data_IF_671988397409
#
_entry.id   IF_671988397409
#
_cell.length_a   1.000
_cell.length_b   1.000
_cell.length_c   1.000
_cell.angle_alpha   90.00
_cell.angle_beta   90.00
_cell.angle_gamma   90.00
#
_symmetry.space_group_name_H-M   'P 1'
#
loop_
_entity.id
_entity.type
_entity.pdbx_description
1 polymer ?
#
# COMPACT_ATOMS: atom_id res chain seq x y z
N UNK A 1 9.67 5.75 -7.51
CA UNK A 1 8.08 6.02 -6.73
C UNK A 1 7.25 5.17 -7.12
N UNK A 2 7.05 4.06 -5.80
CA UNK A 2 6.10 3.24 -6.52
C UNK A 2 4.34 3.51 -6.28
N UNK A 3 3.89 3.61 -7.60
CA UNK A 3 2.59 3.78 -6.81
C UNK A 3 2.23 4.20 -9.09
N UNK A 4 0.86 4.36 -9.16
CA UNK A 4 0.49 5.00 -10.73
C UNK A 4 0.36 6.51 -10.32
N UNK A 5 0.60 7.29 -11.42
CA UNK A 5 0.84 8.45 -11.51
C UNK A 5 0.29 8.70 -13.22
N UNK A 6 0.01 10.21 -13.48
CA UNK A 6 -0.06 11.10 -14.84
C UNK A 6 1.56 10.72 -15.88
N UNK A 7 1.42 10.38 -16.73
CA UNK A 7 2.77 10.61 -17.52
C UNK A 7 3.52 12.30 -17.34
N UNK A 8 4.46 12.68 -17.63
CA UNK A 8 4.79 14.10 -17.87
C UNK A 8 4.97 13.97 -19.45
N UNK A 9 3.92 14.60 -20.87
CA UNK A 9 3.61 14.29 -22.32
C UNK A 9 3.67 15.91 -22.59
N UNK A 10 4.13 15.83 -23.73
CA UNK A 10 4.05 17.53 -24.65
C UNK A 10 2.11 17.89 -24.64
N UNK A 11 1.73 19.30 -23.84
CA UNK A 11 0.81 19.52 -23.57
C UNK A 11 0.43 19.28 -22.50
N UNK A 12 0.86 18.62 -21.70
CA UNK A 12 0.63 17.92 -20.35
C UNK A 12 1.05 18.74 -18.96
N UNK A 13 0.66 19.09 -17.94
CA UNK A 13 1.03 20.10 -16.99
C UNK A 13 0.55 19.20 -15.99
N UNK A 14 1.27 18.68 -14.84
CA UNK A 14 1.16 17.53 -14.00
C UNK A 14 1.51 18.48 -12.58
N UNK A 15 1.07 18.43 -11.13
CA UNK A 15 0.88 19.21 -9.86
C UNK A 15 0.64 17.91 -9.08
N UNK A 16 0.50 18.27 -7.42
CA UNK A 16 0.29 17.19 -6.62
C UNK A 16 0.61 15.86 -6.59
N UNK A 17 1.85 15.38 -6.37
CA UNK A 17 2.52 14.07 -6.78
C UNK A 17 1.84 13.52 -8.36
N UNK A 18 2.24 14.08 -9.25
CA UNK A 18 1.80 13.66 -10.57
C UNK A 18 0.10 13.41 -10.73
N UNK A 19 -0.60 13.33 -9.58
CA UNK A 19 -1.88 12.86 -9.55
C UNK A 19 -2.89 13.71 -9.98
N UNK A 20 -2.71 15.22 -10.25
CA UNK A 20 -3.68 16.53 -10.97
C UNK A 20 -2.84 16.81 -12.35
N UNK A 21 -4.03 16.28 -13.51
CA UNK A 21 -2.79 16.23 -14.83
C UNK A 21 -4.17 17.56 -15.21
N UNK A 22 -3.56 18.43 -16.49
CA UNK A 22 -4.10 19.79 -16.88
C UNK A 22 -3.40 19.46 -18.46
N UNK A 23 -4.81 18.86 -19.03
CA UNK A 23 -4.74 18.72 -20.48
C UNK A 23 -5.06 20.11 -21.40
N UNK A 24 -3.73 20.50 -22.04
CA UNK A 24 -4.11 21.70 -23.30
C UNK A 24 -4.90 22.19 -23.68
N UNK A 25 -5.80 20.88 -24.81
CA UNK A 25 -6.57 20.79 -25.17
C UNK A 25 -7.14 19.33 -25.89
N UNK A 26 -7.87 18.69 -26.62
CA UNK A 26 -8.70 17.70 -27.40
C UNK A 26 -7.11 17.01 -27.87
N UNK A 27 -6.17 17.54 -28.25
CA UNK A 27 -4.96 17.05 -28.88
C UNK A 27 -4.26 16.54 -27.88
N UNK A 28 -4.38 16.40 -26.86
CA UNK A 28 -3.04 16.48 -26.08
C UNK A 28 -3.72 15.56 -24.82
N UNK A 29 -3.29 14.42 -24.28
CA UNK A 29 -4.28 13.63 -22.90
C UNK A 29 -2.55 13.09 -22.18
N UNK A 30 -3.31 13.07 -20.78
CA UNK A 30 -2.74 12.51 -19.94
C UNK A 30 -2.76 11.08 -20.18
N UNK A 31 -1.83 10.01 -19.93
CA UNK A 31 -1.60 8.86 -20.00
C UNK A 31 -0.80 8.29 -18.32
N UNK A 32 -1.88 7.32 -17.87
CA UNK A 32 -1.21 6.88 -16.38
C UNK A 32 0.11 6.09 -17.01
N UNK A 33 1.33 5.86 -15.70
CA UNK A 33 2.57 5.34 -15.91
C UNK A 33 2.80 4.02 -15.90
N UNK A 34 1.25 3.03 -15.77
CA UNK A 34 0.59 1.81 -15.93
C UNK A 34 -0.30 1.51 -16.60
N UNK A 35 -0.44 0.48 -17.76
CA UNK A 35 -1.26 -0.15 -18.34
C UNK A 35 -1.56 -1.73 -17.74
N UNK A 36 -2.68 -2.30 -17.91
CA UNK A 36 -3.78 -3.28 -17.96
C UNK A 36 -3.98 -4.07 -18.69
N UNK A 37 -3.50 -5.25 -18.81
CA UNK A 37 -4.39 -6.22 -20.18
C UNK A 37 -5.05 -7.44 -19.39
N UNK A 38 -5.19 -7.46 -18.04
CA UNK A 38 -6.55 -8.23 -17.82
C UNK A 38 -6.80 -7.90 -16.33
N UNK A 39 -7.57 -8.51 -15.54
CA UNK A 39 -8.06 -8.46 -14.28
C UNK A 39 -9.57 -7.10 -14.36
N UNK A 40 -10.05 -6.77 -13.10
CA UNK A 40 -10.97 -5.76 -12.82
C UNK A 40 -10.50 -4.62 -11.72
N UNK A 41 -10.88 -3.49 -12.65
CA UNK A 41 -9.74 -2.13 -11.82
C UNK A 41 -10.58 -1.13 -11.60
N UNK A 42 -10.17 -0.30 -10.68
CA UNK A 42 -11.63 0.59 -9.98
C UNK A 42 -10.50 1.97 -9.61
N UNK A 43 -10.52 2.99 -9.72
CA UNK A 43 -10.39 4.16 -9.97
C UNK A 43 -10.86 5.41 -10.03
N UNK A 44 -10.69 6.54 -9.02
CA UNK A 44 -11.71 8.01 -8.78
C UNK A 44 -11.06 8.70 -9.24
N UNK A 45 -11.78 9.82 -10.29
CA UNK A 45 -11.44 10.95 -10.74
C UNK A 45 -12.29 12.06 -10.22
N UNK A 46 -11.93 13.17 -9.74
CA UNK A 46 -12.24 14.75 -9.44
C UNK A 46 -11.86 15.38 -10.54
N UNK A 47 -13.03 16.39 -10.53
CA UNK A 47 -13.16 17.13 -11.32
C UNK A 47 -13.30 18.98 -11.03
N UNK A 48 -12.32 19.18 -11.62
CA UNK A 48 -11.97 20.87 -11.53
C UNK A 48 -12.02 21.94 -12.38
N UNK A 49 -13.20 21.37 -13.39
CA UNK A 49 -13.50 22.26 -14.62
C UNK A 49 -14.69 21.40 -15.29
N UNK A 50 -15.43 21.69 -16.14
CA UNK A 50 -16.48 20.97 -17.01
C UNK A 50 -16.48 21.03 -18.29
N UNK A 51 -14.95 20.53 -19.03
CA UNK A 51 -14.74 20.49 -20.13
C UNK A 51 -13.48 18.54 -20.13
N UNK A 52 -13.70 17.98 -19.22
CA UNK A 52 -13.26 16.80 -18.77
C UNK A 52 -13.60 15.79 -19.85
N UNK A 53 -12.91 14.98 -20.74
CA UNK A 53 -12.84 14.08 -21.01
C UNK A 53 -12.09 13.04 -20.23
N UNK A 54 -12.56 11.57 -19.54
CA UNK A 54 -12.62 10.67 -18.57
C UNK A 54 -12.32 9.60 -18.88
N UNK A 55 -11.47 8.46 -19.06
CA UNK A 55 -11.33 7.14 -20.11
C UNK A 55 -10.45 6.56 -19.46
N UNK A 56 -10.34 5.49 -20.77
CA UNK A 56 -8.91 4.87 -20.96
C UNK A 56 -8.71 5.06 -22.42
N UNK A 57 -6.88 4.86 -23.41
CA UNK A 57 -6.72 4.66 -24.47
C UNK A 57 -5.59 3.54 -24.38
N UNK A 58 -5.28 2.99 -25.72
CA UNK A 58 -4.50 1.98 -25.66
C UNK A 58 -3.21 2.54 -26.59
N UNK A 59 -2.72 3.69 -26.61
CA UNK A 59 -1.50 4.41 -26.97
C UNK A 59 -1.20 5.51 -25.45
N UNK A 60 0.53 5.16 -25.44
CA UNK A 60 1.17 6.15 -24.93
C UNK A 60 2.37 7.28 -25.18
N UNK A 61 2.26 7.31 -26.67
CA UNK A 61 2.65 8.46 -27.20
C UNK A 61 1.50 8.85 -28.57
N UNK A 62 1.59 10.38 -28.68
CA UNK A 62 0.60 11.10 -29.27
C UNK A 62 -1.11 10.95 -28.58
N UNK A 63 -0.75 11.01 -27.47
CA UNK A 63 -2.32 10.67 -26.94
C UNK A 63 -3.30 11.42 -26.95
N UNK A 64 -4.74 10.97 -27.65
CA UNK A 64 -5.68 12.58 -27.98
C UNK A 64 -6.78 11.47 -27.84
N UNK A 65 -7.58 12.15 -27.11
CA UNK A 65 -9.46 11.92 -26.88
C UNK A 65 -10.18 12.51 -28.07
N UNK A 66 -10.34 13.14 -28.77
CA UNK A 66 -10.47 13.15 -29.94
C UNK A 66 -10.07 12.97 -31.48
N UNK A 67 -11.41 12.39 -32.48
CA UNK A 67 -10.84 11.72 -33.76
C UNK A 67 -9.85 10.81 -33.64
N UNK A 68 -10.19 9.87 -32.86
CA UNK A 68 -9.55 8.69 -32.45
C UNK A 68 -9.93 7.32 -32.32
N UNK A 69 -9.77 6.24 -32.37
CA UNK A 69 -10.22 5.06 -32.00
C UNK A 69 -9.48 4.44 -30.98
N UNK A 70 -8.44 4.78 -30.61
CA UNK A 70 -7.21 4.40 -29.60
C UNK A 70 -7.74 4.61 -28.25
N UNK A 71 -9.10 5.39 -27.64
CA UNK A 71 -9.30 6.43 -26.93
C UNK A 71 -11.28 5.44 -26.73
N UNK A 72 -11.60 5.73 -25.46
CA UNK A 72 -12.71 4.81 -24.98
C UNK A 72 -13.25 6.02 -23.36
N UNK A 73 -13.71 6.70 -23.85
CA UNK A 73 -14.17 7.94 -22.91
C UNK A 73 -15.45 8.43 -22.70
N UNK A 74 -15.49 9.65 -21.90
CA UNK A 74 -16.66 9.94 -21.20
C UNK A 74 -16.93 11.46 -20.89
N UNK A 75 -17.65 12.22 -21.51
CA UNK A 75 -17.49 13.50 -21.66
C UNK A 75 -18.14 13.98 -20.71
N UNK A 76 -18.01 15.48 -20.12
CA UNK A 76 -18.97 16.16 -19.08
C UNK A 76 -20.55 16.64 -19.68
N UNK A 77 -20.77 16.58 -21.22
CA UNK A 77 -22.09 17.11 -21.83
C UNK A 77 -22.80 15.34 -21.75
N UNK A 78 -22.37 13.95 -21.20
CA UNK A 78 -23.18 12.93 -21.04
C UNK A 78 -22.79 11.78 -22.47
N UNK A 79 -21.91 12.16 -23.09
CA UNK A 79 -21.89 11.32 -24.31
C UNK A 79 -20.47 10.51 -23.69
N UNK A 80 -20.43 9.27 -24.59
CA UNK A 80 -19.08 8.57 -24.87
C UNK A 80 -18.95 8.94 -26.25
N UNK A 81 -17.35 8.86 -25.92
CA UNK A 81 -16.38 8.79 -27.03
C UNK A 81 -15.53 7.77 -27.47
N UNK A 82 -16.08 7.60 -29.07
CA UNK A 82 -14.41 6.71 -29.44
C UNK A 82 -14.50 7.44 -30.90
N UNK A 83 -13.54 7.82 -31.65
CA UNK A 83 -13.61 8.74 -32.95
C UNK A 83 -14.10 10.03 -32.89
N UNK A 84 -14.47 10.67 -33.73
CA UNK A 84 -15.12 11.79 -34.00
C UNK A 84 -16.60 12.61 -33.33
N UNK A 85 -17.42 11.27 -33.42
CA UNK A 85 -18.68 11.79 -33.03
C UNK A 85 -18.66 11.24 -31.70
N UNK A 86 -19.85 11.82 -30.98
CA UNK A 86 -20.24 11.32 -29.51
C UNK A 86 -21.11 10.51 -29.60
N UNK A 87 -22.10 9.80 -28.41
CA UNK A 87 -23.07 9.03 -28.80
C UNK A 87 -23.18 9.13 -27.16
N UNK A 88 -25.00 9.24 -27.09
CA UNK A 88 -25.79 9.58 -26.02
C UNK A 88 -25.32 8.54 -24.79
N UNK A 89 -24.70 8.34 -23.85
CA UNK A 89 -24.64 7.22 -23.08
C UNK A 89 -25.02 7.59 -21.26
N UNK A 90 -24.69 8.54 -20.78
CA UNK A 90 -24.66 8.89 -19.54
C UNK A 90 -25.45 10.33 -19.29
N UNK A 91 -25.70 11.15 -17.56
CA UNK A 91 -25.57 11.97 -17.26
C UNK A 91 -24.50 12.89 -17.35
N UNK A 92 -24.76 14.43 -17.45
CA UNK A 92 -23.88 15.19 -17.70
C UNK A 92 -23.14 15.02 -16.04
N UNK A 93 -21.80 15.98 -16.09
CA UNK A 93 -21.35 16.08 -14.84
C UNK A 93 -20.71 17.02 -15.00
N UNK A 94 -19.91 17.75 -13.37
CA UNK A 94 -19.86 19.03 -13.04
C UNK A 94 -18.39 19.31 -12.61
N UNK A 95 -18.28 20.37 -12.12
CA UNK A 95 -16.92 20.47 -10.85
C UNK A 95 -17.36 20.50 -9.69
N UNK A 96 -16.58 19.51 -9.21
CA UNK A 96 -17.32 18.62 -7.79
C UNK A 96 -17.96 17.40 -7.88
N UNK A 97 -18.03 17.12 -9.24
CA UNK A 97 -18.61 15.11 -9.22
C UNK A 97 -17.09 14.38 -8.92
N UNK A 98 -17.13 13.16 -8.36
CA UNK A 98 -16.20 12.10 -8.71
C UNK A 98 -16.99 11.57 -9.66
N UNK A 99 -16.09 10.84 -10.24
CA UNK A 99 -15.96 10.08 -11.93
C UNK A 99 -15.43 8.49 -11.15
N UNK A 100 -16.14 7.53 -10.98
CA UNK A 100 -15.47 6.19 -10.56
C UNK A 100 -15.16 5.42 -12.27
N UNK A 101 -14.29 4.98 -12.10
CA UNK A 101 -14.13 4.08 -13.60
C UNK A 101 -14.00 2.46 -13.19
N UNK A 102 -14.56 1.48 -13.67
CA UNK A 102 -14.44 0.33 -13.55
C UNK A 102 -14.10 -0.48 -14.55
N UNK A 103 -12.89 -0.62 -15.09
CA UNK A 103 -12.65 -1.27 -16.23
C UNK A 103 -12.20 -2.89 -15.61
N UNK A 104 -13.16 -3.37 -16.25
CA UNK A 104 -13.00 -4.95 -16.57
C UNK A 104 -12.44 -6.33 -17.85
N UNK A 105 -11.34 -5.89 -17.89
CA UNK A 105 -10.50 -6.46 -18.59
C UNK A 105 -10.66 -7.83 -18.69
N UNK A 106 -11.34 -8.65 -18.18
CA UNK A 106 -11.40 -10.03 -17.88
C UNK A 106 -12.86 -10.49 -18.81
N UNK A 107 -13.73 -9.20 -18.66
CA UNK A 107 -15.24 -9.17 -19.60
C UNK A 107 -15.03 -8.28 -21.06
N UNK A 108 -13.94 -7.27 -20.65
CA UNK A 108 -13.71 -6.33 -21.72
C UNK A 108 -14.48 -4.80 -21.93
N UNK A 109 -14.94 -4.67 -21.09
CA UNK A 109 -15.97 -3.60 -20.17
C UNK A 109 -15.38 -2.45 -19.81
N UNK A 110 -15.86 -1.07 -19.83
CA UNK A 110 -15.62 0.01 -19.70
C UNK A 110 -16.86 0.56 -18.97
N UNK A 111 -17.02 0.58 -17.56
CA UNK A 111 -18.15 1.38 -16.99
C UNK A 111 -17.61 2.74 -16.46
N UNK A 112 -18.52 3.85 -16.20
CA UNK A 112 -18.79 4.98 -15.37
C UNK A 112 -19.74 4.95 -14.23
N UNK A 113 -19.18 5.35 -13.07
CA UNK A 113 -20.24 5.69 -11.94
C UNK A 113 -20.15 7.20 -11.53
N UNK A 114 -21.05 7.78 -11.58
CA UNK A 114 -21.11 9.01 -11.18
C UNK A 114 -21.51 9.30 -9.97
N UNK A 115 -20.70 10.00 -9.08
CA UNK A 115 -20.73 9.92 -7.19
C UNK A 115 -21.38 8.58 -6.84
N UNK A 116 -20.79 7.66 -7.09
CA UNK A 116 -20.99 6.32 -6.16
C UNK A 116 -22.21 5.38 -7.04
N UNK A 117 -22.66 6.23 -8.30
CA UNK A 117 -23.94 5.26 -9.18
C UNK A 117 -23.78 5.32 -10.34
N UNK A 118 -24.33 4.35 -10.72
CA UNK A 118 -23.73 3.33 -11.99
C UNK A 118 -24.27 4.09 -13.04
N UNK A 119 -23.95 4.53 -14.21
CA UNK A 119 -24.42 5.06 -15.36
C UNK A 119 -24.31 4.02 -16.42
N UNK A 120 -23.97 2.81 -16.39
CA UNK A 120 -24.18 1.65 -17.21
C UNK A 120 -22.67 1.43 -18.25
N UNK A 121 -22.47 0.04 -18.82
CA UNK A 121 -21.23 -0.36 -19.48
C UNK A 121 -21.34 0.90 -20.40
N UNK A 122 -20.31 1.46 -20.55
CA UNK A 122 -20.17 2.30 -21.79
C UNK A 122 -19.67 1.87 -23.18
N UNK A 123 -18.33 0.96 -22.60
CA UNK A 123 -18.02 0.15 -23.74
C UNK A 123 -18.31 -1.36 -23.33
N UNK A 124 -17.92 -2.26 -24.61
CA UNK A 124 -17.50 -3.94 -24.46
C UNK A 124 -16.39 -4.21 -25.55
N UNK A 125 -15.43 -3.53 -25.76
CA UNK A 125 -14.95 -3.99 -26.21
C UNK A 125 -13.07 -3.92 -25.79
N UNK A 126 -12.64 -3.35 -24.86
CA UNK A 126 -11.50 -3.45 -24.62
C UNK A 126 -10.77 -4.09 -25.18
N UNK A 127 -10.66 -5.80 -24.92
CA UNK A 127 -10.14 -6.59 -25.00
C UNK A 127 -9.52 -6.61 -26.42
N UNK A 128 -9.92 -6.17 -27.48
CA UNK A 128 -9.31 -5.92 -28.33
C UNK A 128 -8.48 -4.78 -28.98
N UNK A 129 -8.15 -3.75 -27.88
CA UNK A 129 -7.39 -3.11 -27.36
C UNK A 129 -6.29 -3.16 -26.86
N UNK A 130 -5.68 -4.60 -26.87
CA UNK A 130 -4.45 -4.99 -26.09
C UNK A 130 -4.64 -4.16 -25.01
N UNK A 131 -3.15 -3.66 -24.28
CA UNK A 131 -2.67 -2.81 -23.49
C UNK A 131 -3.68 -1.27 -23.04
N UNK A 132 -4.21 -1.42 -21.55
CA UNK A 132 -5.18 -0.55 -21.77
C UNK A 132 -4.97 0.67 -20.30
N UNK A 133 -4.46 1.81 -20.46
CA UNK A 133 -4.14 2.88 -19.52
C UNK A 133 -5.08 3.82 -19.69
N UNK A 134 -5.92 4.54 -17.96
CA UNK A 134 -6.29 5.69 -17.63
C UNK A 134 -5.46 6.55 -18.83
N UNK A 135 -6.49 7.43 -19.03
CA UNK A 135 -6.59 8.89 -19.61
C UNK A 135 -7.37 9.66 -19.36
N UNK A 136 -6.79 11.38 -19.62
CA UNK A 136 -7.55 12.02 -19.23
C UNK A 136 -7.32 13.23 -20.44
N UNK A 137 -8.39 14.05 -20.90
CA UNK A 137 -7.63 15.04 -21.66
C UNK A 137 -8.70 16.11 -21.76
N UNK A 138 -9.41 17.42 -22.22
CA UNK A 138 -9.86 18.26 -22.58
C UNK A 138 -10.56 17.79 -23.75
N UNK A 139 -11.99 17.95 -23.65
CA UNK A 139 -12.96 17.85 -24.81
C UNK A 139 -13.12 18.97 -26.21
N UNK A 140 -12.85 20.31 -25.46
CA UNK A 140 -12.20 21.45 -25.91
C UNK A 140 -11.22 21.64 -26.77
N UNK A 141 -11.49 22.34 -28.44
CA UNK A 141 -9.48 22.47 -28.97
C UNK A 141 -9.30 23.38 -28.72
N UNK A 142 -9.46 24.71 -27.88
CA UNK A 142 -8.85 25.32 -27.71
C UNK A 142 -9.15 25.61 -25.83
N UNK A 143 -9.26 25.06 -24.99
CA UNK A 143 -9.30 25.28 -23.67
C UNK A 143 -9.10 24.00 -22.71
N UNK A 144 -8.20 24.12 -22.27
CA UNK A 144 -7.50 23.44 -21.00
C UNK A 144 -8.87 22.72 -20.48
N UNK A 145 -8.08 21.80 -19.70
CA UNK A 145 -8.91 20.59 -18.60
C UNK A 145 -8.46 19.83 -17.83
N UNK A 146 -8.15 20.41 -16.47
CA UNK A 146 -7.59 19.70 -15.13
C UNK A 146 -8.80 18.59 -14.51
N UNK A 147 -8.03 17.55 -13.95
CA UNK A 147 -8.88 16.88 -13.12
C UNK A 147 -7.36 15.82 -11.95
N UNK A 148 -8.27 15.96 -10.62
CA UNK A 148 -7.17 14.83 -10.05
C UNK A 148 -7.76 13.44 -10.12
N UNK A 149 -6.53 12.48 -10.09
CA UNK A 149 -6.99 10.93 -10.01
C UNK A 149 -6.77 10.78 -8.68
N UNK A 150 -7.03 9.91 -7.91
CA UNK A 150 -7.14 8.72 -6.95
C UNK A 150 -7.29 7.92 -7.53
N UNK A 151 -6.02 6.75 -7.79
CA UNK A 151 -5.43 5.52 -8.24
C UNK A 151 -5.76 4.43 -7.48
N UNK A 152 -6.13 4.75 -6.13
CA UNK A 152 -6.25 3.84 -4.58
C UNK A 152 -5.08 3.96 -3.84
N UNK A 153 -4.04 4.95 -3.83
CA UNK A 153 -3.25 5.68 -3.14
C UNK A 153 -3.67 6.08 -1.35
N UNK A 154 -4.84 7.01 -2.03
CA UNK A 154 -6.15 7.67 -1.11
C UNK A 154 -7.52 6.75 -0.77
N UNK A 155 -7.79 6.47 0.39
CA UNK A 155 -8.90 5.84 0.58
C UNK A 155 -10.11 6.86 -0.28
N UNK A 156 -10.57 5.32 -1.32
CA UNK A 156 -11.83 6.35 -2.36
C UNK A 156 -13.14 7.04 -1.49
N UNK A 157 -13.79 7.84 -2.40
CA UNK A 157 -15.00 8.57 -2.11
C UNK A 157 -16.13 7.76 -1.74
N UNK A 158 -16.20 6.64 -2.84
CA UNK A 158 -17.17 5.41 -3.05
C UNK A 158 -16.68 4.25 -2.57
N UNK A 159 -17.47 3.76 -2.42
CA UNK A 159 -17.03 2.10 -1.99
C UNK A 159 -17.10 1.36 -3.50
N UNK A 160 -16.01 0.86 -3.87
CA UNK A 160 -15.18 0.10 -4.66
C UNK A 160 -16.43 -1.22 -4.66
N UNK A 161 -16.78 -1.29 -5.62
CA UNK A 161 -17.79 -2.87 -6.08
C UNK A 161 -16.81 -3.71 -5.51
N UNK A 162 -17.80 -5.12 -5.17
CA UNK A 162 -16.61 -6.24 -4.92
C UNK A 162 -16.21 -6.85 -6.27
N UNK A 163 -14.84 -7.62 -5.96
CA UNK A 163 -14.18 -8.30 -7.04
C UNK A 163 -13.43 -7.27 -8.16
N UNK A 164 -13.42 -6.06 -7.69
CA UNK A 164 -12.24 -4.79 -8.54
C UNK A 164 -11.35 -4.81 -7.45
N UNK A 165 -10.29 -4.32 -8.29
CA UNK A 165 -8.69 -3.89 -7.30
C UNK A 165 -8.50 -2.66 -7.26
N UNK A 166 -7.57 -2.05 -6.58
CA UNK A 166 -7.33 -0.34 -6.94
C UNK A 166 -6.31 -0.42 -8.18
N UNK A 167 -6.71 0.75 -9.26
CA UNK A 167 -5.92 0.78 -10.21
C UNK A 167 -4.30 1.30 -9.68
N UNK A 168 -3.85 0.95 -8.97
CA UNK A 168 -2.50 1.72 -8.29
C UNK A 168 -1.60 0.50 -8.74
N UNK A 169 -0.45 1.01 -9.07
CA UNK A 169 1.12 -0.25 -9.49
C UNK A 169 1.46 -1.22 -8.10
N UNK A 170 1.45 -2.42 -8.81
CA UNK A 170 1.76 -3.24 -8.52
C UNK A 170 3.56 -2.71 -7.95
N UNK A 171 3.50 -2.85 -6.52
CA UNK A 171 4.86 -2.89 -5.95
C UNK A 171 5.65 -3.86 -6.88
N UNK A 172 6.82 -3.79 -7.40
CA UNK A 172 7.46 -5.04 -7.84
C UNK A 172 7.70 -6.16 -7.01
N UNK A 173 6.95 -6.83 -7.32
CA UNK A 173 6.83 -8.17 -6.34
C UNK A 173 7.98 -8.96 -7.18
N UNK A 174 8.49 -9.91 -6.11
CA UNK A 174 9.64 -10.73 -6.49
C UNK A 174 8.55 -12.22 -5.78
N UNK A 175 8.48 -13.44 -7.12
CA UNK A 175 8.49 -14.65 -6.74
C UNK A 175 9.87 -14.96 -6.82
N UNK A 176 9.97 -15.95 -6.25
CA UNK A 176 11.70 -16.48 -6.26
C UNK A 176 11.18 -17.80 -7.09
N UNK A 177 11.96 -18.63 -7.74
CA UNK A 177 11.42 -19.81 -8.85
C UNK A 177 12.41 -20.56 -8.35
N UNK A 178 12.44 -22.25 -8.42
CA UNK A 178 13.15 -23.35 -8.27
C UNK A 178 12.38 -24.69 -8.40
N UNK A 179 13.14 -25.43 -9.48
CA UNK A 179 12.74 -26.97 -9.86
C UNK A 179 11.21 -27.14 -10.59
N UNK A 180 10.99 -25.95 -10.94
CA UNK A 180 9.28 -25.57 -11.53
C UNK A 180 8.58 -25.42 -10.74
N UNK A 181 8.75 -25.10 -9.50
CA UNK A 181 7.55 -24.59 -8.40
C UNK A 181 8.45 -22.73 -7.58
N UNK A 182 6.95 -22.25 -7.68
CA UNK A 182 7.44 -20.56 -7.37
C UNK A 182 7.05 -20.64 -5.72
N UNK A 183 7.60 -19.50 -4.80
CA UNK A 183 7.79 -19.48 -3.72
C UNK A 183 7.73 -18.50 -3.18
N UNK A 184 6.98 -17.76 -2.48
CA UNK A 184 7.48 -16.65 -1.39
C UNK A 184 7.98 -16.89 -0.18
N UNK A 185 8.56 -16.03 0.56
CA UNK A 185 9.28 -15.88 1.68
C UNK A 185 8.13 -14.99 2.60
N UNK A 186 8.33 -15.18 3.87
CA UNK A 186 7.49 -13.94 4.83
C UNK A 186 8.45 -14.12 6.41
N UNK A 187 8.46 -13.06 6.93
CA UNK A 187 9.51 -12.85 7.76
C UNK A 187 8.29 -13.84 8.77
N UNK A 188 8.24 -14.33 9.91
CA UNK A 188 7.40 -14.53 11.11
C UNK A 188 8.74 -13.92 12.57
N UNK A 189 7.89 -13.15 12.96
CA UNK A 189 8.90 -12.29 14.03
C UNK A 189 8.40 -13.33 15.67
N UNK A 190 9.08 -12.55 16.32
CA UNK A 190 9.56 -13.17 18.04
C UNK A 190 8.09 -12.33 18.77
N UNK A 191 8.30 -12.58 19.60
CA UNK A 191 6.88 -11.43 20.58
C UNK A 191 7.82 -10.47 20.85
N UNK A 192 8.03 -9.48 21.67
CA UNK A 192 8.54 -8.23 21.96
C UNK A 192 9.79 -8.60 22.72
N UNK A 193 11.34 -8.03 22.17
CA UNK A 193 12.47 -8.58 22.13
C UNK A 193 12.75 -7.75 23.76
N UNK A 194 11.67 -6.24 23.89
CA UNK A 194 12.17 -5.83 25.33
C UNK A 194 10.84 -5.89 25.85
N UNK A 195 11.51 -7.04 27.14
CA UNK A 195 10.85 -7.16 28.53
C UNK A 195 9.55 -5.69 28.69
N UNK A 196 8.94 -6.51 29.66
CA UNK A 196 7.96 -5.39 30.80
C UNK A 196 8.61 -4.65 31.45
N UNK A 197 9.89 -3.17 31.22
CA UNK A 197 10.40 -2.64 32.22
C UNK A 197 9.38 -2.17 33.24
N UNK A 198 9.86 -1.88 34.84
CA UNK A 198 9.61 -1.23 35.80
C UNK A 198 10.14 0.40 35.88
N UNK A 199 11.57 0.15 35.63
CA UNK A 199 12.46 1.09 35.71
C UNK A 199 13.25 1.13 34.57
N UNK A 200 13.97 2.30 34.38
CA UNK A 200 14.93 2.66 33.14
C UNK A 200 15.68 1.02 33.17
N UNK A 201 16.16 0.27 34.15
CA UNK A 201 17.25 -0.78 33.71
C UNK A 201 16.69 -2.01 34.49
N UNK A 202 15.46 -2.18 34.88
CA UNK A 202 14.75 -3.47 34.98
C UNK A 202 13.74 -3.50 34.33
N UNK A 203 13.58 -4.99 34.01
CA UNK A 203 14.46 -5.98 34.57
C UNK A 203 15.71 -6.53 33.54
N UNK A 204 15.75 -5.96 32.58
CA UNK A 204 16.96 -5.77 31.76
C UNK A 204 17.33 -5.49 30.79
N UNK A 205 18.12 -4.81 30.34
CA UNK A 205 18.82 -3.37 29.01
C UNK A 205 18.61 -2.37 29.99
N UNK A 206 18.28 -1.34 29.28
CA UNK A 206 18.38 0.01 29.91
C UNK A 206 17.58 0.96 29.02
N UNK A 207 16.37 1.49 29.36
CA UNK A 207 15.90 2.68 28.57
C UNK A 207 16.15 3.63 28.86
N UNK A 208 15.94 5.17 27.64
CA UNK A 208 16.56 5.88 28.12
C UNK A 208 16.00 7.01 27.04
N UNK A 209 15.66 8.50 27.36
CA UNK A 209 15.28 9.05 25.95
C UNK A 209 16.04 10.78 26.39
N UNK A 210 16.10 11.66 25.63
CA UNK A 210 16.17 12.48 25.32
C UNK A 210 15.77 13.62 26.32
N UNK A 211 14.85 13.18 27.14
CA UNK A 211 14.42 14.01 28.15
C UNK A 211 13.51 13.68 29.12
N UNK A 212 13.91 13.10 29.95
CA UNK A 212 12.88 12.72 31.26
C UNK A 212 12.18 13.02 32.27
N UNK A 213 12.62 14.48 32.16
CA UNK A 213 12.21 15.20 33.38
C UNK A 213 10.50 15.11 33.53
N UNK A 214 9.81 15.20 32.93
CA UNK A 214 8.45 14.47 33.33
C UNK A 214 8.07 13.42 33.23
N UNK A 215 8.25 12.59 32.89
CA UNK A 215 8.07 10.79 32.18
C UNK A 215 9.23 10.50 31.88
N UNK A 216 9.93 9.43 32.91
CA UNK A 216 10.60 8.60 32.25
C UNK A 216 10.44 7.69 30.99
N UNK A 217 11.98 7.42 30.77
CA UNK A 217 11.86 6.70 29.50
C UNK A 217 11.28 5.04 29.24
N UNK A 218 11.23 4.83 30.41
CA UNK A 218 10.61 3.51 31.04
C UNK A 218 9.48 2.94 30.11
N UNK A 219 9.20 4.11 30.55
CA UNK A 219 7.24 4.68 30.30
C UNK A 219 6.89 3.78 28.77
N UNK A 220 7.82 4.13 27.99
CA UNK A 220 7.80 3.03 26.63
C UNK A 220 7.52 2.33 26.23
N UNK A 221 8.07 1.54 27.19
CA UNK A 221 8.28 0.04 26.97
C UNK A 221 7.65 -1.15 28.48
N UNK A 222 6.90 -0.41 28.85
CA UNK A 222 6.46 -0.87 30.41
C UNK A 222 5.11 -1.88 30.25
N UNK A 223 4.75 -2.05 28.55
CA UNK A 223 4.05 -3.09 28.45
C UNK A 223 1.91 -2.69 29.22
N UNK A 224 1.92 -1.54 29.39
CA UNK A 224 1.04 -1.03 29.56
C UNK A 224 -0.33 -0.07 28.89
N UNK A 225 -1.19 -0.81 28.22
CA UNK A 225 -2.62 -0.60 27.52
C UNK A 225 -3.18 0.25 28.43
N UNK A 226 -3.14 0.99 29.36
CA UNK A 226 -4.10 1.70 30.16
C UNK A 226 -3.31 3.21 30.37
N UNK A 227 -4.29 3.68 30.61
CA UNK A 227 -4.14 5.24 30.49
C UNK A 227 -2.92 5.91 31.55
N UNK A 228 -1.84 7.26 30.85
CA UNK A 228 -1.39 7.51 31.53
C UNK A 228 0.04 7.21 31.69
N UNK A 229 0.38 5.87 31.28
CA UNK A 229 1.63 5.03 31.06
C UNK A 229 2.23 5.47 29.48
N UNK A 230 3.52 6.17 29.50
CA UNK A 230 3.62 6.99 28.09
C UNK A 230 5.29 7.77 28.40
N UNK A 231 5.80 7.57 27.44
CA UNK A 231 6.78 8.71 27.75
C UNK A 231 6.77 9.68 26.97
N UNK A 232 7.28 10.77 27.17
CA UNK A 232 6.86 12.18 26.46
C UNK A 232 7.88 13.54 26.97
N UNK A 233 8.90 14.21 26.18
CA UNK A 233 9.92 15.09 27.12
C UNK A 233 9.31 16.12 27.69
N UNK A 234 9.77 17.36 27.92
CA UNK A 234 8.71 18.32 28.66
C UNK A 234 8.44 19.40 27.59
N UNK A 235 6.82 19.82 26.84
CA UNK A 235 6.48 20.12 26.02
C UNK A 235 7.06 20.84 24.91
N UNK A 236 8.30 19.10 24.53
CA UNK A 236 8.25 19.38 22.69
C UNK A 236 8.10 18.40 21.97
N UNK A 237 7.95 18.53 20.94
CA UNK A 237 7.31 18.42 19.83
C UNK A 237 8.11 17.33 19.22
N UNK A 238 9.59 16.98 19.62
CA UNK A 238 10.54 16.22 19.32
C UNK A 238 11.11 15.86 20.12
N UNK A 239 12.40 14.32 19.77
CA UNK A 239 13.10 14.11 20.88
C UNK A 239 12.84 13.03 20.40
N UNK A 240 14.00 11.58 21.30
CA UNK A 240 14.17 10.33 21.36
C UNK A 240 13.83 9.25 22.24
N UNK A 241 13.69 8.51 22.60
CA UNK A 241 13.27 7.27 23.57
C UNK A 241 14.77 6.35 22.97
N UNK A 242 15.05 5.46 23.53
CA UNK A 242 16.04 4.34 23.18
C UNK A 242 15.79 3.08 24.12
N UNK A 243 16.60 2.62 23.81
CA UNK A 243 16.31 0.99 24.50
C UNK A 243 18.13 0.12 24.22
N UNK A 244 19.07 -0.08 25.07
CA UNK A 244 20.22 -0.85 25.07
C UNK A 244 20.04 -2.32 25.64
N UNK A 245 20.11 -3.14 24.81
CA UNK A 245 20.19 -4.32 24.73
C UNK A 245 21.36 -5.18 25.40
N UNK A 246 22.08 -4.17 25.54
CA UNK A 246 23.83 -4.48 26.05
C UNK A 246 24.46 -5.13 25.72
N UNK A 247 23.81 -6.11 24.52
CA UNK A 247 24.65 -7.04 23.56
C UNK A 247 23.87 -6.76 21.87
N UNK A 248 24.62 -6.97 21.25
CA UNK A 248 23.99 -6.80 19.62
C UNK A 248 23.03 -7.69 19.07
N UNK A 249 21.64 -6.76 19.05
CA UNK A 249 20.52 -7.53 18.82
C UNK A 249 20.25 -7.52 17.65
N UNK A 250 19.31 -8.51 16.97
CA UNK A 250 19.10 -8.45 15.63
C UNK A 250 17.46 -7.59 15.97
N UNK A 251 16.70 -5.98 15.73
CA UNK A 251 15.82 -6.10 15.30
C UNK A 251 15.36 -6.03 13.76
N UNK A 252 14.17 -6.96 13.17
CA UNK A 252 13.61 -6.59 11.57
C UNK A 252 11.97 -5.86 12.03
N UNK A 253 11.77 -5.81 13.13
CA UNK A 253 10.33 -4.89 13.01
C UNK A 253 10.44 -4.14 14.39
N UNK A 254 9.23 -2.74 14.68
CA UNK A 254 9.08 -2.39 15.93
C UNK A 254 7.49 -2.23 15.64
N UNK A 255 6.98 -1.74 15.95
CA UNK A 255 5.36 -1.10 16.90
C UNK A 255 5.30 0.10 17.14
N UNK A 256 4.37 0.79 17.31
CA UNK A 256 4.18 2.22 17.96
C UNK A 256 3.09 2.42 18.62
N UNK A 257 3.12 2.66 19.27
CA UNK A 257 1.46 2.86 20.25
C UNK A 257 1.29 4.40 20.95
N UNK A 258 0.24 5.29 20.61
CA UNK A 258 0.44 6.20 21.16
C UNK A 258 -0.38 6.50 22.63
N UNK A 259 -0.14 7.83 22.77
CA UNK A 259 -0.74 7.81 24.40
C UNK A 259 -2.69 7.95 23.81
N UNK A 260 -2.88 7.15 24.98
CA UNK A 260 -4.90 6.16 24.60
C UNK A 260 -5.39 8.28 24.70
N UNK A 261 -6.11 7.68 24.21
CA UNK A 261 -7.15 9.11 23.83
C UNK A 261 -7.03 10.68 23.08
N UNK A 262 -5.53 10.46 22.91
CA UNK A 262 -5.17 11.89 22.04
C UNK A 262 -4.38 11.20 21.27
N UNK A 263 -4.49 11.03 20.16
CA UNK A 263 -3.57 10.69 18.73
C UNK A 263 -2.63 11.87 18.76
N UNK A 264 -2.97 13.31 19.22
CA UNK A 264 -2.19 14.34 18.10
C UNK A 264 -0.74 14.34 18.90
N UNK A 265 -0.34 13.64 20.07
CA UNK A 265 0.46 13.26 20.36
C UNK A 265 1.35 12.19 19.43
N UNK A 266 0.68 12.03 18.63
CA UNK A 266 1.12 10.22 18.31
C UNK A 266 2.94 11.10 17.38
N UNK A 267 4.00 10.55 16.82
CA UNK A 267 5.08 10.78 16.25
C UNK A 267 4.25 10.92 14.76
N UNK A 268 4.79 12.12 13.87
CA UNK A 268 4.62 12.64 12.65
C UNK A 268 5.58 11.80 11.68
N UNK A 269 6.74 12.37 12.01
CA UNK A 269 8.28 12.28 11.08
C UNK A 269 8.71 11.68 12.22
N UNK A 270 9.76 10.54 12.08
CA UNK A 270 10.85 10.23 12.67
C UNK A 270 11.96 9.01 11.95
N UNK A 271 13.45 8.77 12.42
CA UNK A 271 13.91 7.61 12.13
C UNK A 271 13.80 6.49 13.15
N UNK A 272 14.01 5.50 12.92
CA UNK A 272 14.49 4.38 13.30
C UNK A 272 16.28 4.07 13.39
N UNK A 273 16.41 3.75 14.41
CA UNK A 273 18.07 3.83 14.01
C UNK A 273 18.90 2.92 15.26
N UNK A 274 19.78 2.15 14.61
CA UNK A 274 20.57 1.36 15.39
C UNK A 274 22.27 1.70 15.53
N UNK A 275 22.65 1.55 16.82
CA UNK A 275 24.52 2.25 17.26
C UNK A 275 24.68 0.79 18.16
N UNK A 276 26.16 0.63 17.42
CA UNK A 276 26.89 -0.20 18.70
C UNK A 276 27.73 0.79 19.58
N UNK A 277 27.34 2.20 19.60
CA UNK A 277 28.73 2.79 20.13
C UNK A 277 27.77 3.85 21.10
N UNK A 278 26.48 4.17 20.57
CA UNK A 278 25.36 5.25 21.77
C UNK A 278 26.19 6.44 20.39
N UNK A 279 26.72 6.73 19.62
CA UNK A 279 27.66 8.17 19.28
C UNK A 279 26.86 8.29 17.61
N UNK A 280 27.54 7.00 17.13
CA UNK A 280 27.03 6.61 15.72
C UNK A 280 25.85 5.66 15.45
N UNK A 281 25.03 6.32 14.85
CA UNK A 281 23.42 5.81 14.52
C UNK A 281 23.41 5.69 13.03
N UNK A 282 23.18 4.57 12.63
CA UNK A 282 22.82 4.27 11.56
C UNK A 282 21.04 3.91 11.40
N UNK A 283 20.42 4.72 10.08
CA UNK A 283 19.03 4.54 9.99
C UNK A 283 18.69 3.24 9.25
N UNK A 284 17.98 2.91 10.03
CA UNK A 284 17.11 1.67 9.46
C UNK A 284 15.59 1.84 8.85
N UNK A 285 15.09 2.65 9.02
CA UNK A 285 13.28 3.14 8.51
C UNK A 285 13.67 4.64 8.77
N UNK A 286 12.51 5.14 8.10
CA UNK A 286 12.60 6.43 7.98
C UNK A 286 10.79 6.69 7.99
N UNK A 287 10.22 7.09 8.37
CA UNK A 287 8.55 7.37 8.38
C UNK A 287 8.67 8.92 8.45
N UNK A 288 7.67 9.60 7.45
CA UNK A 288 7.26 10.78 7.08
C UNK A 288 5.88 11.06 7.09
N UNK A 289 5.29 12.22 8.03
CA UNK A 289 3.54 12.34 7.61
C UNK A 289 2.82 11.35 8.08
N UNK A 290 3.06 10.73 8.76
CA UNK A 290 1.86 9.70 9.88
C UNK A 290 1.39 10.56 10.43
N UNK A 291 -0.38 10.41 10.11
CA UNK A 291 -0.90 11.60 10.90
C UNK A 291 -2.10 10.40 11.55
N UNK A 292 -2.25 9.11 10.75
CA UNK A 292 -3.39 8.05 11.24
C UNK A 292 -2.77 7.50 12.67
N UNK A 293 -3.25 7.86 13.59
CA UNK A 293 -3.09 6.93 15.26
C UNK A 293 -4.38 6.44 15.93
N UNK A 294 -4.15 5.15 15.60
CA UNK A 294 -5.63 4.64 16.30
C UNK A 294 -5.77 4.43 17.69
N UNK A 295 -6.59 4.98 18.63
CA UNK A 295 -6.08 4.14 20.40
C UNK A 295 -6.11 2.50 20.43
N UNK A 296 -5.26 2.27 21.21
CA UNK A 296 -5.48 0.86 21.45
C UNK A 296 -5.16 0.33 19.91
N UNK A 297 -4.17 0.57 19.26
CA UNK A 297 -3.95 -0.20 17.96
C UNK A 297 -2.75 0.61 17.51
N UNK A 298 -1.37 -0.58 17.78
CA UNK A 298 -0.06 -0.43 17.43
C UNK A 298 0.04 -0.07 15.62
N UNK A 299 0.79 0.47 15.83
CA UNK A 299 1.08 0.99 14.22
C UNK A 299 2.08 0.25 14.21
N UNK A 300 2.54 -0.84 12.83
CA UNK A 300 3.54 -1.78 13.08
C UNK A 300 4.49 -1.34 11.48
N UNK A 301 5.80 -1.18 11.95
CA UNK A 301 6.75 -1.45 11.04
C UNK A 301 8.02 -2.31 10.63
N UNK A 302 7.80 -3.20 9.98
CA UNK A 302 8.66 -3.79 9.11
C UNK A 302 9.92 -3.58 8.20
N UNK A 303 10.76 -3.33 8.78
CA UNK A 303 12.46 -3.15 8.78
C UNK A 303 13.01 -4.16 7.51
N UNK A 304 13.31 -3.08 6.50
CA UNK A 304 13.76 -3.65 5.32
C UNK A 304 15.71 -3.75 5.25
N UNK A 305 15.88 -2.64 6.34
CA UNK A 305 17.20 -2.45 6.57
C UNK A 305 17.94 -3.11 7.78
N UNK A 306 17.90 -4.25 8.12
CA UNK A 306 18.48 -5.37 9.49
C UNK A 306 19.82 -4.95 9.59
N UNK A 307 19.97 -5.37 10.75
CA UNK A 307 21.49 -5.61 11.33
C UNK A 307 21.26 -5.97 12.53
N UNK A 308 22.67 -6.13 12.95
CA UNK A 308 22.69 -6.34 14.89
C UNK A 308 23.69 -5.35 15.35
N UNK A 309 22.64 -4.98 16.32
CA UNK A 309 22.88 -3.25 17.22
C UNK A 309 22.65 -3.89 18.59
N UNK A 310 23.47 -2.89 19.45
CA UNK A 310 23.35 -2.85 21.05
C UNK A 310 22.25 -1.91 21.37
N UNK A 311 22.33 -0.63 20.85
CA UNK A 311 21.76 -0.19 20.74
C UNK A 311 20.10 0.22 19.59
N UNK A 312 18.57 1.03 19.76
CA UNK A 312 18.09 1.31 18.80
C UNK A 312 17.15 2.22 19.55
N UNK A 313 16.87 3.01 18.87
CA UNK A 313 16.31 4.60 18.91
C UNK A 313 15.31 4.84 17.67
N UNK A 314 14.20 5.41 18.76
CA UNK A 314 13.05 6.37 17.78
C UNK A 314 13.36 7.99 17.90
N UNK A 315 13.75 8.34 16.61
CA UNK A 315 14.12 10.16 16.71
C UNK A 315 13.58 10.24 16.40
N UNK A 316 12.37 11.38 16.67
CA UNK A 316 11.33 11.99 16.49
C UNK A 316 11.30 13.56 16.02
N UNK A 317 10.99 13.67 15.12
CA UNK A 317 11.50 15.34 14.26
C UNK A 317 10.32 15.93 14.60
N UNK A 318 8.94 15.63 14.39
CA UNK A 318 7.75 16.02 14.87
C UNK A 318 6.75 15.39 14.85
N UNK A 319 5.55 15.93 15.84
CA UNK A 319 4.36 15.17 16.04
C UNK A 319 3.25 15.92 15.62
N UNK A 320 2.19 15.12 16.14
CA UNK A 320 0.57 15.57 15.21
C UNK A 320 -0.03 16.36 15.73
N UNK A 321 0.74 17.93 16.51
CA UNK A 321 0.02 18.57 16.65
C UNK A 321 -0.19 18.90 18.32
N UNK A 322 0.12 18.18 18.80
CA UNK A 322 0.13 18.51 20.17
C UNK A 322 1.07 19.26 20.89
N UNK A 323 1.28 19.59 22.22
CA UNK A 323 2.16 20.56 22.97
C UNK A 323 3.54 19.73 23.40
N UNK A 324 3.43 18.54 22.96
CA UNK A 324 4.69 17.43 23.17
C UNK A 324 4.48 16.33 22.05
N UNK A 325 5.49 15.44 22.06
CA UNK A 325 5.37 13.96 21.60
C UNK A 325 5.26 13.18 23.10
N UNK A 326 4.52 11.98 22.31
CA UNK A 326 4.43 11.05 23.62
C UNK A 326 4.01 9.55 22.67
N UNK A 327 4.91 8.77 23.40
CA UNK A 327 5.28 7.44 23.16
C UNK A 327 4.23 6.48 24.26
N UNK A 328 3.12 5.99 23.78
CA UNK A 328 2.22 4.92 24.46
C UNK A 328 3.69 3.94 25.21
N UNK A 329 4.20 3.02 23.86
CA UNK A 329 4.51 2.20 23.46
C UNK A 329 5.22 2.25 22.29
N UNK A 330 6.77 1.67 22.44
CA UNK A 330 7.67 1.12 21.61
C UNK A 330 8.29 -0.05 21.73
N UNK A 331 7.71 -1.28 20.40
CA UNK A 331 8.31 -2.78 20.73
C UNK A 331 9.33 -2.96 19.58
N UNK A 332 10.35 -3.87 19.87
CA UNK A 332 10.75 -3.87 19.05
C UNK A 332 10.87 -5.68 18.88
N UNK A 333 10.86 -6.10 17.75
CA UNK A 333 10.91 -7.69 17.31
C UNK A 333 11.85 -8.10 16.72
N UNK A 334 12.58 -9.17 16.18
CA UNK A 334 13.80 -10.35 15.81
C UNK A 334 12.71 -11.21 15.19
N UNK A 335 13.34 -11.73 14.13
CA UNK A 335 12.83 -12.78 13.17
C UNK A 335 13.24 -14.36 14.43
N UNK A 336 12.09 -14.90 13.92
CA UNK A 336 11.86 -16.33 14.50
C UNK A 336 12.25 -17.37 13.69
N UNK A 337 11.81 -17.23 12.33
CA UNK A 337 11.70 -18.30 11.76
C UNK A 337 11.03 -17.32 9.80
N UNK A 338 11.70 -18.12 8.30
CA UNK A 338 11.10 -17.63 7.63
C UNK A 338 9.38 -18.85 7.37
N UNK A 339 8.57 -17.99 6.64
CA UNK A 339 7.75 -18.81 6.19
C UNK A 339 7.53 -18.40 4.83
N UNK A 340 7.74 -20.13 4.13
CA UNK A 340 7.52 -20.02 2.67
C UNK A 340 6.43 -20.87 1.89
N UNK A 341 5.70 -20.06 1.27
CA UNK A 341 4.63 -20.56 0.31
C UNK A 341 4.98 -20.67 -0.94
N UNK A 342 4.16 -22.17 -1.54
CA UNK A 342 4.71 -22.47 -2.64
C UNK A 342 3.38 -22.52 -3.57
N UNK A 343 3.37 -22.37 -4.65
CA UNK A 343 2.51 -21.90 -6.05
C UNK A 343 3.06 -22.88 -6.75
N UNK A 344 2.03 -23.95 -7.41
CA UNK A 344 2.27 -24.62 -8.60
C UNK A 344 2.19 -23.40 -9.95
N UNK A 345 1.01 -23.34 -10.01
CA UNK A 345 0.70 -22.12 -11.17
C UNK A 345 0.36 -20.98 -10.65
N UNK A 346 1.45 -19.88 -11.56
CA UNK A 346 1.23 -18.80 -11.37
C UNK A 346 0.51 -17.96 -11.89
N UNK A 347 -0.61 -17.34 -11.53
CA UNK A 347 -1.37 -15.82 -12.28
C UNK A 347 -0.55 -14.47 -11.77
N UNK A 348 -1.54 -13.29 -12.51
CA UNK A 348 -0.84 -11.84 -11.87
C UNK A 348 -1.49 -11.86 -10.26
N UNK A 349 -2.26 -12.31 -10.57
CA UNK A 349 -3.02 -12.39 -8.93
C UNK A 349 -2.59 -13.15 -7.52
N UNK A 350 -1.58 -13.81 -8.23
CA UNK A 350 -0.66 -15.08 -7.84
C UNK A 350 0.50 -13.46 -6.83
N UNK A 351 1.05 -13.17 -8.01
CA UNK A 351 1.99 -12.37 -8.18
C UNK A 351 1.78 -10.59 -7.04
N UNK A 352 0.50 -10.92 -7.16
CA UNK A 352 -0.05 -9.48 -6.40
C UNK A 352 -0.71 -9.59 -4.56
N UNK A 353 -0.98 -11.03 -4.40
CA UNK A 353 -1.07 -11.35 -3.50
C UNK A 353 -0.28 -11.61 -2.43
N UNK A 354 0.84 -12.39 -3.07
CA UNK A 354 1.37 -13.21 -2.56
C UNK A 354 3.32 -12.74 -2.88
N UNK A 355 3.72 -11.85 -3.52
CA UNK A 355 5.17 -11.32 -4.01
C UNK A 355 5.18 -10.63 -3.13
N UNK A 356 7.23 -11.04 -2.87
CA UNK A 356 7.57 -10.28 -1.58
C UNK A 356 7.84 -8.85 -2.05
N UNK A 357 8.44 -7.77 -1.62
CA UNK A 357 8.22 -6.82 -1.79
C UNK A 357 9.57 -6.51 -2.03
N UNK A 358 10.39 -7.17 -1.51
CA UNK A 358 11.84 -7.31 -1.40
C UNK A 358 12.93 -8.38 -1.32
N UNK A 359 14.14 -9.22 -1.90
CA UNK A 359 14.78 -10.42 -1.24
C UNK A 359 15.52 -9.83 -0.15
N UNK A 360 15.06 -9.73 0.83
CA UNK A 360 15.62 -9.99 2.16
C UNK A 360 16.60 -10.80 2.50
N UNK A 361 16.93 -10.88 3.55
CA UNK A 361 18.14 -12.10 3.87
C UNK A 361 17.63 -13.02 3.96
N UNK A 362 18.39 -14.21 3.31
CA UNK A 362 17.99 -15.64 3.04
C UNK A 362 18.55 -16.26 3.48
N UNK A 363 19.57 -15.64 5.15
CA UNK A 363 19.65 -16.55 5.93
C UNK A 363 19.26 -17.04 6.82
N UNK A 364 18.21 -16.81 7.06
CA UNK A 364 17.47 -17.89 8.44
C UNK A 364 16.71 -19.00 8.05
N UNK A 365 16.95 -20.17 8.91
CA UNK A 365 15.75 -21.28 8.73
C UNK A 365 14.08 -21.00 8.23
N UNK A 366 13.82 -21.91 7.61
CA UNK A 366 12.50 -22.05 7.21
C UNK A 366 11.80 -22.89 8.08
N UNK A 367 11.06 -22.38 8.78
CA UNK A 367 10.52 -23.17 10.30
C UNK A 367 8.62 -23.23 9.75
N UNK A 368 8.02 -22.92 8.94
CA UNK A 368 6.57 -23.03 8.04
C UNK A 368 7.20 -23.25 6.70
N UNK A 369 6.39 -23.99 6.32
CA UNK A 369 6.06 -24.51 5.15
C UNK A 369 4.30 -24.39 4.28
N UNK A 370 3.91 -23.59 3.12
CA UNK A 370 2.90 -23.61 2.74
C UNK A 370 2.80 -24.02 1.47
N UNK A 371 1.48 -24.94 0.80
CA UNK A 371 1.39 -24.91 -0.33
C UNK A 371 0.18 -24.81 -0.62
N UNK A 372 0.30 -24.35 -1.72
CA UNK A 372 -0.98 -23.51 -2.45
C UNK A 372 -1.20 -24.17 -4.00
N UNK A 373 -2.66 -24.78 -3.87
CA UNK A 373 -2.78 -25.61 -4.98
C UNK A 373 -3.96 -24.94 -5.88
N UNK A 374 -4.34 -24.55 -6.35
CA UNK A 374 -5.29 -23.98 -7.12
C UNK A 374 -5.93 -25.25 -8.40
N UNK A 375 -6.90 -25.94 -8.10
CA UNK A 375 -7.29 -27.15 -8.65
C UNK A 375 -8.87 -26.93 -9.45
N UNK A 376 -8.52 -26.20 -10.75
CA UNK A 376 -10.11 -25.95 -11.25
C UNK A 376 -10.35 -27.43 -12.03
N UNK A 377 -11.46 -27.82 -10.55
CA UNK A 377 -12.15 -29.08 -10.77
C UNK A 377 -13.39 -28.73 -11.48
N UNK A 378 -13.86 -28.67 -12.95
CA UNK A 378 -15.10 -29.05 -12.69
C UNK A 378 -15.94 -30.11 -11.77
N UNK A 379 -16.58 -29.70 -11.08
CA UNK A 379 -17.40 -30.87 -10.18
C UNK A 379 -18.52 -31.34 -10.46
N UNK A 380 -17.80 -32.54 -11.56
CA UNK A 380 -19.02 -33.56 -11.94
C UNK A 380 -19.78 -33.90 -10.83
N UNK A 381 -20.96 -34.40 -10.74
CA UNK A 381 -21.48 -35.34 -9.64
C UNK A 381 -20.93 -35.98 -8.83
N UNK A 382 -20.24 -35.74 -7.64
CA UNK A 382 -19.61 -36.03 -6.29
C UNK A 382 -18.27 -37.56 -7.13
N UNK A 383 -17.52 -37.11 -6.51
CA UNK A 383 -16.38 -38.41 -6.52
C UNK A 383 -15.52 -38.03 -5.08
N UNK A 384 -15.62 -39.10 -4.54
CA UNK A 384 -14.49 -38.78 -4.04
C UNK A 384 -13.03 -39.49 -4.14
N UNK A 385 -11.71 -38.32 -3.63
CA UNK A 385 -10.25 -38.40 -3.69
C UNK A 385 -9.84 -39.57 -2.78
N UNK A 386 -9.21 -40.46 -2.71
CA UNK A 386 -8.31 -41.31 -2.15
C UNK A 386 -6.50 -40.94 -2.52
N UNK A 387 -5.71 -40.82 -1.60
CA UNK A 387 -4.32 -40.03 -1.32
C UNK A 387 -3.71 -40.80 -0.13
N UNK A 388 -2.87 -41.59 -0.58
CA UNK A 388 -2.11 -42.07 0.35
C UNK A 388 -0.70 -41.58 0.88
N UNK A 389 -0.84 -41.33 2.35
CA UNK A 389 0.61 -40.37 2.54
C UNK A 389 1.79 -41.38 3.08
N UNK A 390 2.36 -41.63 2.48
CA UNK A 390 3.70 -42.34 3.20
C UNK A 390 4.19 -42.23 4.26
N UNK A 391 3.72 -42.26 5.71
CA UNK A 391 3.72 -41.92 7.07
C UNK A 391 5.66 -41.83 7.83
N UNK A 392 5.99 -42.83 6.62
CA UNK A 392 7.73 -43.30 7.47
C UNK A 392 9.00 -42.14 6.59
N UNK A 393 8.56 -41.28 6.41
CA UNK A 393 9.22 -39.96 5.99
C UNK A 393 9.14 -38.59 6.73
N UNK A 394 7.79 -38.53 6.72
CA UNK A 394 7.60 -37.33 7.86
C UNK A 394 6.61 -37.34 8.91
N UNK A 395 7.10 -37.18 10.16
CA UNK A 395 5.91 -37.32 11.36
C UNK A 395 4.72 -36.00 11.16
N UNK A 396 3.51 -36.22 11.24
CA UNK A 396 2.44 -35.37 11.14
C UNK A 396 1.71 -35.43 12.65
N UNK A 397 2.14 -34.03 13.26
CA UNK A 397 0.83 -33.46 14.80
C UNK A 397 -0.54 -33.36 14.38
N UNK A 398 -0.82 -32.71 13.33
CA UNK A 398 -1.92 -32.65 13.43
C UNK A 398 -2.68 -32.57 11.74
N UNK A 399 -4.06 -33.00 11.55
CA UNK A 399 -4.71 -32.12 10.01
C UNK A 399 -5.45 -32.05 10.77
N UNK A 400 -6.14 -30.76 9.73
CA UNK A 400 -7.37 -29.90 9.54
C UNK A 400 -7.60 -29.90 8.47
N UNK A 401 -9.18 -30.19 8.67
CA UNK A 401 -9.83 -29.61 7.48
C UNK A 401 -10.19 -28.31 7.52
N UNK A 402 -10.52 -27.12 7.31
CA UNK A 402 -11.01 -26.42 6.92
C UNK A 402 -12.48 -25.89 6.11
#
# INVERSE_FOLDING_TARGET
MTGVFWQQLPGITLSNDDLTATSLNHNYAAVATIGRSSGKWYWEVVLSDNLAMIGVTSVTTGVKVWNTVNHRGYFSDGKKWSGASGVAYANTFIIGDTISILMDLDNGTLEFWKNGVSQGVAFNDLKSLGMIYPTHGSGAASTASTVTSNFGKKTFRYKMPSGYERYQGYENKILLSSGGKYFTLSRKYTTSLIPIMTTNTTPSGVASASDETAVPAFRAFDGASISQRYWAPNGKTYGWVAYDFKTPTLVARYDLMVILSNPTFGPKSWTFEGSNDGVNWTVLDTQNNQSTWINDKPNIYDLNKIGFYQKYRLNITSNNGAVSVGIGELRMYGIRHLSMSFFHNISELTYVNHGMNEVGNLTFNVGEIKEYTNISITLGTGKIFEHTIDMSKRQIDKIAFG
#
